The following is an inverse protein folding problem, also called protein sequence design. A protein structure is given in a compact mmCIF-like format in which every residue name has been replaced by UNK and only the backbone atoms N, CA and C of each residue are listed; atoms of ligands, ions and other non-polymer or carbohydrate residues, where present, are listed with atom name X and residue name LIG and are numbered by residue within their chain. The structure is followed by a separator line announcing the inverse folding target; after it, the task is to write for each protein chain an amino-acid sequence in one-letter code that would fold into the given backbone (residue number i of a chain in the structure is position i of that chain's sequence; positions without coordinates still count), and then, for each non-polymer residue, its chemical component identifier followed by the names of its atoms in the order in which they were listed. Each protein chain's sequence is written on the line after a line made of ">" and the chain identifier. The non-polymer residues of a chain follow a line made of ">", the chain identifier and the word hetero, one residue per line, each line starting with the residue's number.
data_IF_357232579405
#
_entry.id   IF_357232579405
#
_cell.length_a   1.000
_cell.length_b   1.000
_cell.length_c   1.000
_cell.angle_alpha   90.00
_cell.angle_beta   90.00
_cell.angle_gamma   90.00
#
_symmetry.space_group_name_H-M   'P 1'
#
loop_
_entity.id
_entity.type
_entity.pdbx_description
1 polymer ?
#
# COMPACT_ATOMS: atom_id res chain seq x y z
N UNK A 1 28.27 15.63 -11.79
CA UNK A 1 27.17 15.25 -10.91
C UNK A 1 26.73 13.87 -11.47
N UNK A 2 26.52 12.32 -10.98
CA UNK A 2 26.26 11.59 -12.14
C UNK A 2 24.70 11.36 -11.57
N UNK A 3 23.66 11.72 -12.55
CA UNK A 3 22.26 11.24 -12.11
C UNK A 3 22.56 9.43 -12.32
N UNK A 4 21.95 9.41 -10.78
CA UNK A 4 22.04 7.63 -10.18
C UNK A 4 20.84 7.10 -11.47
N UNK A 5 21.03 6.23 -12.64
CA UNK A 5 20.47 5.62 -13.45
C UNK A 5 19.74 4.57 -12.28
N UNK A 6 18.35 4.88 -12.18
CA UNK A 6 17.42 4.13 -11.60
C UNK A 6 17.22 2.78 -12.59
N UNK A 7 17.67 1.54 -11.20
CA UNK A 7 17.22 0.34 -12.20
C UNK A 7 15.69 -0.24 -11.91
N UNK A 8 15.14 -0.16 -12.95
CA UNK A 8 13.86 -0.68 -13.03
C UNK A 8 14.16 -2.83 -12.21
N UNK A 9 13.29 -2.52 -11.55
CA UNK A 9 12.70 -3.82 -10.85
C UNK A 9 11.88 -4.15 -11.18
N UNK A 10 11.25 -5.46 -11.66
CA UNK A 10 10.19 -6.23 -11.96
C UNK A 10 10.25 -7.79 -11.37
N UNK A 11 8.98 -7.62 -11.25
CA UNK A 11 8.48 -9.10 -10.41
C UNK A 11 7.06 -9.29 -10.73
N UNK A 12 7.03 -10.99 -10.94
CA UNK A 12 5.81 -11.34 -11.38
C UNK A 12 5.53 -13.02 -10.01
N UNK A 13 4.00 -12.97 -9.84
CA UNK A 13 3.49 -13.94 -8.32
C UNK A 13 2.43 -14.57 -9.72
N UNK A 14 1.93 -16.01 -9.29
CA UNK A 14 0.69 -16.14 -9.58
C UNK A 14 0.25 -16.68 -8.59
N UNK A 15 -1.00 -16.55 -7.89
CA UNK A 15 -1.81 -17.25 -6.92
C UNK A 15 -2.74 -17.86 -7.36
N UNK A 16 -3.55 -18.84 -6.35
CA UNK A 16 -4.88 -19.62 -6.88
C UNK A 16 -5.88 -18.85 -6.58
N UNK A 17 -6.48 -18.23 -6.90
CA UNK A 17 -7.66 -16.92 -6.33
C UNK A 17 -8.46 -16.75 -7.58
N UNK A 18 -9.36 -16.40 -7.82
CA UNK A 18 -10.08 -15.63 -8.61
C UNK A 18 -9.73 -14.09 -8.94
N UNK A 19 -9.68 -13.60 -9.57
CA UNK A 19 -9.31 -11.85 -9.76
C UNK A 19 -10.25 -11.03 -8.69
N UNK A 20 -11.25 -11.50 -8.36
CA UNK A 20 -11.76 -10.45 -7.68
C UNK A 20 -11.23 -10.60 -6.26
N UNK A 21 -11.24 -11.88 -6.11
CA UNK A 21 -10.75 -12.87 -4.26
C UNK A 21 -9.10 -11.78 -4.56
N UNK A 22 -8.16 -12.29 -5.07
CA UNK A 22 -7.00 -11.71 -5.52
C UNK A 22 -7.01 -10.51 -5.14
N UNK A 23 -8.00 -9.87 -5.64
CA UNK A 23 -7.70 -7.97 -5.46
C UNK A 23 -8.60 -7.83 -3.89
N UNK A 24 -9.25 -8.35 -3.56
CA UNK A 24 -9.91 -7.87 -2.47
C UNK A 24 -8.82 -8.71 -1.19
N UNK A 25 -8.07 -9.63 -1.56
CA UNK A 25 -7.04 -10.07 -0.52
C UNK A 25 -5.69 -9.22 -0.34
N UNK A 26 -5.50 -8.48 -1.22
CA UNK A 26 -3.91 -7.75 -1.66
C UNK A 26 -4.45 -6.28 -1.09
N UNK A 27 -5.55 -5.91 -1.27
CA UNK A 27 -6.09 -4.49 -0.54
C UNK A 27 -6.61 -4.51 0.64
N UNK A 28 -7.78 -5.39 1.35
CA UNK A 28 -8.37 -5.52 2.43
C UNK A 28 -7.45 -6.16 3.35
N UNK A 29 -6.94 -7.23 3.09
CA UNK A 29 -6.01 -7.70 4.15
C UNK A 29 -4.39 -7.55 4.42
N UNK A 30 -4.13 -6.00 3.78
CA UNK A 30 -3.09 -5.55 3.55
C UNK A 30 -1.76 -6.18 4.76
N UNK A 31 -2.49 -5.83 6.06
CA UNK A 31 -1.41 -6.40 7.04
C UNK A 31 -1.17 -7.80 7.43
N UNK A 32 -2.14 -8.42 6.57
CA UNK A 32 -1.88 -10.22 6.86
C UNK A 32 -0.83 -10.68 5.90
N UNK A 33 0.12 -9.88 5.07
CA UNK A 33 0.64 -10.31 3.95
C UNK A 33 1.93 -9.53 4.02
N UNK A 34 1.86 -8.05 4.38
CA UNK A 34 2.94 -7.39 4.42
C UNK A 34 3.98 -7.63 5.45
N UNK A 35 5.36 -7.83 4.64
CA UNK A 35 6.01 -8.14 6.07
C UNK A 35 5.91 -7.35 7.22
N UNK A 36 5.87 -7.28 8.30
CA UNK A 36 6.58 -6.22 9.44
C UNK A 36 7.60 -6.25 9.68
N UNK A 37 8.63 -6.67 9.17
CA UNK A 37 10.30 -6.36 9.31
C UNK A 37 10.22 -5.14 7.96
N UNK A 38 9.10 -4.82 7.14
CA UNK A 38 9.43 -3.40 6.37
C UNK A 38 8.58 -2.31 6.97
N UNK A 39 8.53 -1.91 8.20
CA UNK A 39 7.94 -0.36 8.13
C UNK A 39 9.25 0.77 8.59
N UNK A 40 8.89 1.99 8.45
CA UNK A 40 9.38 3.36 8.51
C UNK A 40 9.12 4.12 10.10
N UNK A 41 7.96 3.77 11.26
CA UNK A 41 8.26 3.85 12.02
C UNK A 41 9.04 3.54 13.24
N UNK A 42 9.27 3.95 13.98
CA UNK A 42 9.94 4.36 15.15
C UNK A 42 10.12 3.38 15.96
N UNK A 43 8.26 2.60 16.02
CA UNK A 43 7.90 1.35 16.91
C UNK A 43 8.05 0.32 15.93
N UNK A 44 7.67 -1.35 17.08
CA UNK A 44 7.36 -2.11 15.74
C UNK A 44 5.97 -1.85 15.27
N UNK A 45 5.75 -2.42 14.04
CA UNK A 45 4.17 -1.99 13.12
C UNK A 45 3.29 -4.03 13.94
N UNK A 46 2.26 -3.18 14.30
CA UNK A 46 1.18 -3.66 14.32
C UNK A 46 0.64 -4.26 13.12
N UNK A 47 -0.06 -3.09 12.32
CA UNK A 47 -0.32 -3.18 11.38
C UNK A 47 0.14 -2.41 10.22
N UNK A 48 -0.06 -2.43 8.71
CA UNK A 48 -0.18 -2.04 7.50
C UNK A 48 -1.66 -1.95 6.91
N UNK A 49 -2.03 -0.42 6.67
CA UNK A 49 -2.86 -0.22 6.34
C UNK A 49 -3.90 0.62 5.28
N UNK A 50 -4.08 -0.05 4.12
CA UNK A 50 -4.93 0.19 2.90
C UNK A 50 -6.45 0.73 2.69
N UNK A 51 -6.50 1.75 2.85
CA UNK A 51 -7.56 2.54 2.87
C UNK A 51 -8.06 2.30 1.07
N UNK A 52 -9.62 1.86 1.66
CA UNK A 52 -10.16 1.59 0.25
C UNK A 52 -10.49 2.73 -0.82
N UNK A 53 -10.22 3.02 -2.05
CA UNK A 53 -11.15 4.20 -2.31
C UNK A 53 -10.40 5.00 -3.26
N UNK A 54 -10.84 6.03 -3.90
CA UNK A 54 -10.09 7.10 -4.57
C UNK A 54 -9.66 8.09 -2.99
N UNK A 55 -8.49 8.73 -2.95
CA UNK A 55 -8.09 9.60 -1.97
C UNK A 55 -7.71 8.73 -0.70
N UNK A 56 -8.13 7.23 -0.57
CA UNK A 56 -7.52 6.72 0.36
C UNK A 56 -5.99 6.34 0.82
N UNK A 57 -5.95 6.87 2.32
CA UNK A 57 -4.23 6.58 2.93
C UNK A 57 -4.10 5.06 3.06
N UNK A 58 -2.59 5.19 2.40
CA UNK A 58 -1.54 4.20 3.03
C UNK A 58 -0.42 4.40 4.02
N UNK A 59 -0.49 3.56 5.28
CA UNK A 59 -0.02 3.77 6.53
C UNK A 59 -0.06 2.55 7.31
N UNK A 60 1.08 2.67 8.06
CA UNK A 60 1.46 1.64 9.47
C UNK A 60 0.78 2.29 10.53
N UNK A 61 0.46 1.08 11.58
CA UNK A 61 -0.01 1.68 12.63
C UNK A 61 1.17 0.68 13.83
N UNK A 62 1.81 1.53 14.22
CA UNK A 62 2.41 0.60 15.49
C UNK A 62 1.79 0.12 17.01
N UNK A 63 2.37 -0.50 17.51
CA UNK A 63 1.97 -1.26 18.21
C UNK A 63 1.01 -0.20 19.48
N UNK A 64 1.91 0.69 19.73
CA UNK A 64 1.22 1.48 20.80
C UNK A 64 0.30 2.67 20.14
N UNK A 65 -0.15 2.58 18.70
CA UNK A 65 -1.17 3.27 18.38
C UNK A 65 -0.59 4.35 17.52
N UNK A 66 0.47 4.27 17.37
CA UNK A 66 1.16 5.75 16.61
C UNK A 66 0.94 5.57 14.94
N UNK A 67 0.61 6.25 14.56
CA UNK A 67 0.37 6.25 12.98
C UNK A 67 1.31 6.93 12.27
N UNK A 68 1.84 5.82 11.19
CA UNK A 68 3.16 6.68 10.06
C UNK A 68 2.56 6.55 9.06
N UNK A 69 2.28 7.34 8.12
CA UNK A 69 1.70 7.51 6.86
C UNK A 69 2.97 6.91 5.85
N UNK A 70 2.38 6.17 4.70
CA UNK A 70 3.46 5.91 3.45
C UNK A 70 3.24 6.82 2.48
N UNK A 71 1.69 7.01 1.98
CA UNK A 71 1.38 7.86 0.65
C UNK A 71 -0.24 7.86 1.18
N UNK A 72 -0.52 8.44 -0.11
CA UNK A 72 -1.82 8.75 -0.53
C UNK A 72 -2.34 8.81 -1.86
N UNK A 73 -3.83 7.85 -2.30
CA UNK A 73 -3.96 7.92 -3.39
C UNK A 73 -4.47 9.17 -3.96
N UNK A 74 -3.83 9.55 -5.42
CA UNK A 74 -4.00 10.48 -5.87
C UNK A 74 -5.57 10.88 -6.26
N UNK A 75 -6.25 11.73 -5.71
CA UNK A 75 -7.59 12.42 -6.41
C UNK A 75 -7.39 12.72 -7.68
N UNK A 76 -7.21 12.27 -8.76
CA UNK A 76 -6.65 13.04 -10.04
C UNK A 76 -7.42 14.78 -10.27
N UNK A 77 -7.17 15.74 -10.06
CA UNK A 77 -8.23 16.79 -10.31
C UNK A 77 -9.88 16.62 -10.86
N UNK A 78 -10.24 17.04 -9.95
CA UNK A 78 -11.88 16.64 -10.70
C UNK A 78 -12.51 17.83 -12.45
N UNK A 79 -12.17 16.68 -13.23
CA UNK A 79 -13.05 17.18 -14.57
C UNK A 79 -14.01 16.02 -14.56
N UNK A 80 -15.38 15.94 -13.98
CA UNK A 80 -16.08 15.63 -14.93
C UNK A 80 -16.29 14.39 -15.85
N UNK A 81 -16.35 13.40 -15.30
CA UNK A 81 -16.62 12.27 -16.39
C UNK A 81 -17.78 11.52 -15.85
N UNK A 82 -19.04 11.28 -15.54
CA UNK A 82 -19.56 10.02 -14.81
C UNK A 82 -18.92 8.67 -15.82
N UNK A 83 -18.98 7.97 -14.63
CA UNK A 83 -18.98 6.26 -14.62
C UNK A 83 -19.52 5.41 -15.83
#
# INVERSE_FOLDING_TARGET
>A
MTTGQRRVLEGKATVAMSPERAFAFFTESFGSWWPAAYHIGKTAMADAILEPGEGGRWYERGVEGTECGWGQYGSGNHRTGSW
#
